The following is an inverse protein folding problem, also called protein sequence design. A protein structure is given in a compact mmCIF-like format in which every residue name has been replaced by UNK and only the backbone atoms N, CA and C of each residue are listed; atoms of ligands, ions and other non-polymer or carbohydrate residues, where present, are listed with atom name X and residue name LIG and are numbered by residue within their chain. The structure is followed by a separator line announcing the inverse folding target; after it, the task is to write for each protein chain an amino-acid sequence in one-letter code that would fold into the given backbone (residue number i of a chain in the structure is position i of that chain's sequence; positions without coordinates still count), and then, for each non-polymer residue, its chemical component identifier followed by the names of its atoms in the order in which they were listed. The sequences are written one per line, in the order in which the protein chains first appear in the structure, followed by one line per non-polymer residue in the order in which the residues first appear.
data_IF_874763117383
#
_entry.id   IF_874763117383
#
_cell.length_a   1.000
_cell.length_b   1.000
_cell.length_c   1.000
_cell.angle_alpha   90.00
_cell.angle_beta   90.00
_cell.angle_gamma   90.00
#
_symmetry.space_group_name_H-M   'P 1'
#
loop_
_entity.id
_entity.type
_entity.pdbx_description
1 polymer ?
#
# COMPACT_ATOMS: atom_id res chain seq x y z
N UNK A 1 20.90 8.91 0.18
CA UNK A 1 21.04 9.03 -0.84
C UNK A 1 20.09 7.86 -1.52
N UNK A 2 19.23 8.59 -2.46
CA UNK A 2 17.74 7.93 -2.79
C UNK A 2 18.56 7.38 -4.43
N UNK A 3 18.62 5.85 -4.39
CA UNK A 3 18.73 5.25 -5.66
C UNK A 3 17.25 5.41 -6.13
N UNK A 4 17.43 5.62 -7.54
CA UNK A 4 15.89 5.13 -8.43
C UNK A 4 15.22 3.63 -8.60
N UNK A 5 16.92 3.02 -8.61
CA UNK A 5 16.33 1.57 -8.98
C UNK A 5 15.90 1.21 -10.15
N UNK A 6 15.72 2.19 -11.11
CA UNK A 6 14.59 1.66 -12.58
C UNK A 6 15.83 1.00 -13.27
N UNK A 7 14.82 0.52 -14.20
CA UNK A 7 14.79 -0.57 -15.18
C UNK A 7 15.34 0.31 -16.58
N UNK A 8 15.97 -0.27 -17.39
CA UNK A 8 16.39 -0.06 -18.54
C UNK A 8 15.21 0.36 -18.99
N UNK A 9 14.10 -0.07 -19.32
CA UNK A 9 12.90 0.09 -19.68
C UNK A 9 12.07 1.32 -19.50
N UNK A 10 13.09 1.77 -18.23
CA UNK A 10 11.98 3.07 -17.69
C UNK A 10 11.35 4.22 -18.52
N UNK A 11 10.57 4.70 -18.58
CA UNK A 11 9.67 5.38 -19.41
C UNK A 11 10.69 6.99 -19.28
N UNK A 12 11.44 7.60 -20.26
CA UNK A 12 12.23 9.04 -20.80
C UNK A 12 11.31 9.72 -21.03
N UNK A 13 11.17 11.32 -20.50
CA UNK A 13 10.10 12.07 -20.83
C UNK A 13 11.27 12.99 -21.80
N UNK A 14 10.27 13.17 -22.97
CA UNK A 14 10.81 13.82 -24.10
C UNK A 14 11.56 15.18 -23.64
N UNK A 15 13.05 15.09 -23.87
CA UNK A 15 13.94 16.51 -23.93
C UNK A 15 12.69 17.77 -24.06
N UNK A 16 11.95 17.93 -25.32
CA UNK A 16 11.14 19.25 -25.38
C UNK A 16 10.26 19.18 -24.09
N UNK A 17 10.47 18.48 -22.97
CA UNK A 17 9.36 18.57 -21.80
C UNK A 17 10.52 18.32 -20.55
N UNK A 18 11.79 18.71 -20.87
CA UNK A 18 12.69 18.47 -19.30
C UNK A 18 13.18 17.20 -19.56
N UNK A 19 13.02 16.54 -20.13
CA UNK A 19 13.69 15.49 -20.26
C UNK A 19 13.58 13.99 -18.95
N UNK A 20 14.50 13.37 -19.39
CA UNK A 20 14.62 12.45 -18.29
C UNK A 20 14.14 11.38 -17.29
N UNK A 21 13.86 11.35 -16.38
CA UNK A 21 13.14 9.76 -16.19
C UNK A 21 12.04 9.59 -15.23
N UNK A 22 11.05 9.42 -15.89
CA UNK A 22 9.27 9.43 -14.77
C UNK A 22 9.39 8.27 -13.81
N UNK A 23 9.73 8.81 -12.62
CA UNK A 23 9.77 8.10 -11.14
C UNK A 23 8.76 8.97 -10.16
N UNK A 24 8.37 7.91 -9.30
CA UNK A 24 7.10 8.69 -8.20
C UNK A 24 7.94 7.60 -7.04
N UNK A 25 8.49 8.18 -5.74
CA UNK A 25 8.24 7.57 -4.56
C UNK A 25 7.34 6.44 -3.98
N UNK A 26 7.16 5.09 -4.30
CA UNK A 26 7.23 3.98 -3.98
C UNK A 26 5.89 4.20 -2.10
N UNK A 27 6.76 4.39 -1.38
CA UNK A 27 5.83 5.15 -0.11
C UNK A 27 4.53 5.79 -0.39
N UNK A 28 4.38 6.41 -1.38
CA UNK A 28 2.96 7.26 -2.09
C UNK A 28 1.51 6.04 -2.57
N UNK A 29 2.55 5.11 -3.19
CA UNK A 29 1.87 4.05 -3.68
C UNK A 29 1.49 3.07 -2.77
N UNK A 30 2.44 3.09 -1.72
CA UNK A 30 1.46 1.88 -0.53
C UNK A 30 0.39 2.91 0.00
N UNK A 31 0.54 3.89 0.07
CA UNK A 31 -0.89 4.25 1.06
C UNK A 31 -1.76 4.34 0.09
N UNK A 32 -1.59 4.73 -1.17
CA UNK A 32 -2.64 4.42 -1.94
C UNK A 32 -3.01 3.07 -2.00
N UNK A 33 -2.74 2.07 -1.53
CA UNK A 33 -3.29 0.25 -1.90
C UNK A 33 -3.75 0.55 -0.60
N UNK A 34 -3.78 1.09 0.77
CA UNK A 34 -4.54 1.18 2.12
C UNK A 34 -6.18 2.13 1.53
N UNK A 35 -5.75 2.63 0.33
CA UNK A 35 -6.82 3.46 -0.09
C UNK A 35 -7.82 2.37 -0.79
N UNK A 36 -6.99 2.19 -1.84
CA UNK A 36 -7.73 0.71 -2.85
C UNK A 36 -8.59 -0.48 -2.08
N UNK A 37 -7.67 -0.91 -0.56
CA UNK A 37 -8.19 -1.85 0.15
C UNK A 37 -9.72 -1.07 0.76
N UNK A 38 -10.05 0.05 1.60
CA UNK A 38 -10.82 0.45 1.87
C UNK A 38 -12.24 0.70 0.95
N UNK A 39 -11.94 1.42 -0.38
CA UNK A 39 -12.43 2.00 -1.23
C UNK A 39 -13.39 0.29 -2.02
N UNK A 40 -12.21 -0.50 -2.30
CA UNK A 40 -13.35 -1.92 -2.39
C UNK A 40 -14.07 -2.61 -1.16
N UNK A 41 -13.82 -2.95 0.26
CA UNK A 41 -14.38 -3.19 0.72
C UNK A 41 -15.79 -2.66 1.18
N UNK A 42 -15.85 -1.13 0.75
CA UNK A 42 -16.78 0.11 0.74
C UNK A 42 -17.50 0.09 -0.21
N UNK A 43 -17.33 -0.73 -1.48
CA UNK A 43 -17.84 -0.45 -2.93
C UNK A 43 -19.18 -0.39 -2.91
N UNK A 44 -19.47 -0.97 -2.05
CA UNK A 44 -21.46 -1.37 -2.09
C UNK A 44 -22.16 0.03 -1.74
N UNK A 45 -21.50 0.69 -0.97
CA UNK A 45 -21.72 2.54 -0.38
C UNK A 45 -21.31 3.61 -1.01
N UNK A 46 -19.99 2.78 -1.83
CA UNK A 46 -19.49 4.27 -2.60
C UNK A 46 -19.88 4.21 -4.01
N UNK A 47 -20.73 5.15 -4.37
CA UNK A 47 -21.24 4.99 -5.86
C UNK A 47 -20.17 5.20 -6.83
N UNK A 48 -19.40 5.95 -6.79
CA UNK A 48 -17.95 6.26 -7.59
C UNK A 48 -17.16 4.57 -7.94
N UNK A 49 -16.98 4.23 -6.41
CA UNK A 49 -16.40 2.62 -6.07
C UNK A 49 -17.02 1.53 -7.04
N UNK A 50 -18.64 1.55 -6.90
CA UNK A 50 -19.68 0.67 -7.49
C UNK A 50 -19.73 0.53 -9.02
N UNK A 51 -19.78 2.01 -9.54
CA UNK A 51 -19.58 2.39 -10.73
C UNK A 51 -18.48 1.80 -11.36
N UNK A 52 -17.18 2.08 -11.04
CA UNK A 52 -16.05 1.70 -11.96
C UNK A 52 -16.13 0.29 -11.52
N UNK A 53 -16.47 -0.53 -10.28
CA UNK A 53 -16.19 -1.80 -10.49
C UNK A 53 -17.26 -2.56 -11.64
N UNK A 54 -17.89 -1.91 -11.80
CA UNK A 54 -18.72 -2.15 -13.20
C UNK A 54 -18.93 -2.24 -14.40
N UNK A 55 -18.86 -0.98 -14.37
CA UNK A 55 -18.16 -0.59 -15.64
C UNK A 55 -16.97 -0.56 -16.47
N UNK A 56 -15.33 -0.79 -15.62
CA UNK A 56 -14.21 -0.95 -15.75
C UNK A 56 -14.10 -2.54 -14.49
N UNK A 57 -14.86 -3.50 -14.51
CA UNK A 57 -14.67 -4.60 -14.09
C UNK A 57 -12.79 -5.15 -13.94
N UNK A 58 -12.84 -5.30 -15.19
CA UNK A 58 -11.58 -6.22 -15.51
C UNK A 58 -10.46 -5.11 -15.17
N UNK A 59 -10.33 -4.18 -15.09
CA UNK A 59 -9.26 -2.91 -15.06
C UNK A 59 -9.12 -2.66 -13.55
N UNK A 60 -10.73 -2.88 -12.56
CA UNK A 60 -10.29 -2.95 -11.44
C UNK A 60 -10.03 -3.62 -10.61
N UNK A 61 -10.29 -5.25 -10.97
CA UNK A 61 -9.55 -6.20 -10.48
C UNK A 61 -8.20 -6.38 -10.53
N UNK A 62 -7.55 -5.71 -11.78
CA UNK A 62 -5.82 -5.95 -11.69
C UNK A 62 -5.72 -5.00 -11.39
N UNK A 63 -6.23 -3.61 -11.29
CA UNK A 63 -5.10 -3.09 -9.87
C UNK A 63 -5.62 -3.10 -8.38
N UNK A 64 -6.63 -4.18 -8.71
CA UNK A 64 -6.98 -4.27 -6.63
C UNK A 64 -5.81 -5.49 -6.63
N UNK A 65 -5.89 -6.75 -7.40
CA UNK A 65 -4.56 -7.66 -7.41
C UNK A 65 -3.29 -7.30 -7.71
N UNK A 66 -2.84 -6.39 -8.42
CA UNK A 66 -1.64 -5.77 -8.44
C UNK A 66 -1.12 -4.80 -6.85
N UNK A 67 -2.44 -4.27 -6.52
CA UNK A 67 -2.08 -3.22 -5.27
C UNK A 67 -1.81 -4.25 -3.81
N UNK A 68 -2.46 -5.59 -3.88
CA UNK A 68 -2.14 -6.70 -2.59
C UNK A 68 -0.93 -7.33 -2.92
N UNK A 69 -0.59 -7.30 -4.50
CA UNK A 69 0.76 -8.37 -4.59
C UNK A 69 2.20 -7.42 -4.36
N UNK A 70 2.17 -5.83 -4.38
CA UNK A 70 2.93 -5.22 -4.04
C UNK A 70 3.16 -4.82 -2.29
N UNK A 71 2.15 -4.84 -1.84
CA UNK A 71 1.81 -4.64 -0.40
C UNK A 71 2.40 -5.78 -0.04
N UNK A 72 2.16 -6.77 -0.43
CA UNK A 72 2.69 -8.20 0.32
C UNK A 72 3.72 -8.30 -0.06
N UNK A 73 4.50 -8.13 -1.12
CA UNK A 73 6.22 -8.09 -1.42
C UNK A 73 6.99 -7.00 -0.43
N UNK A 74 6.25 -5.78 -0.77
CA UNK A 74 6.76 -5.04 0.79
C UNK A 74 6.77 -5.11 1.95
N UNK A 75 6.24 -5.74 2.44
CA UNK A 75 6.01 -6.40 4.13
C UNK A 75 6.82 -7.13 4.25
N UNK A 76 7.05 -8.24 2.90
CA UNK A 76 8.07 -9.87 2.98
C UNK A 76 9.93 -9.07 3.12
N UNK A 77 9.61 -7.52 2.34
CA UNK A 77 11.21 -6.87 2.12
C UNK A 77 11.47 -6.33 3.16
N UNK A 78 10.28 -6.11 4.30
CA UNK A 78 9.99 -5.01 5.79
C UNK A 78 9.99 -5.91 6.86
N UNK A 79 10.24 -7.48 6.80
CA UNK A 79 9.04 -8.45 7.42
C UNK A 79 9.55 -7.98 8.70
N UNK A 80 8.20 -8.21 9.70
CA UNK A 80 8.15 -7.35 11.03
C UNK A 80 8.70 -8.97 12.27
N UNK A 81 9.64 -8.74 12.75
CA UNK A 81 10.18 -9.54 13.53
C UNK A 81 9.60 -9.70 15.03
N UNK A 82 9.00 -8.48 15.29
CA UNK A 82 8.37 -8.63 16.98
C UNK A 82 7.13 -9.58 17.04
N UNK A 83 7.48 -10.16 18.14
CA UNK A 83 6.46 -11.46 18.53
C UNK A 83 5.37 -10.15 19.18
N UNK A 84 4.50 -11.18 18.68
CA UNK A 84 2.80 -11.12 19.21
C UNK A 84 2.87 -11.53 20.77
N UNK A 85 1.84 -11.14 21.66
CA UNK A 85 1.68 -11.53 22.56
C UNK A 85 0.25 -12.30 23.21
N UNK A 86 -0.02 -12.80 23.70
CA UNK A 86 -1.58 -13.12 24.24
C UNK A 86 -1.47 -13.04 25.53
N UNK A 87 -3.28 -12.39 25.12
CA UNK A 87 -3.62 -12.11 26.67
C UNK A 87 -4.81 -12.52 27.34
N UNK A 88 -5.02 -12.55 28.68
CA UNK A 88 -6.84 -13.44 28.93
C UNK A 88 -7.32 -11.99 28.93
N UNK A 89 -8.43 -11.88 28.39
CA UNK A 89 -9.50 -11.51 28.33
C UNK A 89 -10.80 -11.38 28.99
N UNK A 90 -11.76 -10.94 29.60
CA UNK A 90 -12.90 -11.10 30.35
C UNK A 90 -14.04 -12.16 29.32
N UNK A 91 -14.72 -13.34 29.19
CA UNK A 91 -15.65 -13.91 28.42
C UNK A 91 -15.36 -14.05 27.24
N UNK A 92 -14.05 -14.34 27.19
CA UNK A 92 -12.72 -15.09 26.30
C UNK A 92 -12.39 -16.27 26.73
N UNK A 93 -12.70 -17.69 26.34
CA UNK A 93 -12.45 -19.09 26.65
C UNK A 93 -10.52 -19.17 26.51
N UNK A 94 -10.32 -18.16 25.16
CA UNK A 94 -8.84 -18.67 25.02
C UNK A 94 -8.49 -17.47 25.00
N UNK A 95 -6.47 -17.42 25.08
CA UNK A 95 -6.00 -16.41 24.63
C UNK A 95 -6.24 -15.25 23.93
N UNK A 96 -6.48 -14.23 23.88
CA UNK A 96 -6.62 -13.33 22.41
C UNK A 96 -5.51 -12.65 21.93
N UNK A 97 -5.09 -12.95 20.76
CA UNK A 97 -3.59 -12.28 20.30
C UNK A 97 -3.34 -10.67 20.55
N UNK A 98 -2.47 -10.19 20.96
CA UNK A 98 -2.26 -8.42 21.20
C UNK A 98 -1.49 -8.33 19.99
N UNK A 99 -1.49 -7.44 19.42
CA UNK A 99 -1.12 -7.19 18.07
C UNK A 99 -0.56 -5.54 18.22
N UNK A 100 -1.02 -5.12 19.31
CA UNK A 100 -0.88 -3.51 19.50
C UNK A 100 0.42 -3.25 19.67
N UNK A 101 1.95 -4.16 19.74
CA UNK A 101 3.15 -3.38 19.77
C UNK A 101 3.88 -2.04 19.42
N UNK A 102 4.34 -1.65 20.25
CA UNK A 102 4.49 -0.05 20.22
C UNK A 102 5.52 -0.09 19.02
N UNK A 103 5.46 0.37 17.88
CA UNK A 103 6.04 0.74 16.44
C UNK A 103 6.44 2.17 16.72
N UNK A 104 8.31 2.40 15.69
CA UNK A 104 8.42 3.21 16.06
C UNK A 104 8.56 4.12 14.29
N UNK A 105 6.84 4.73 13.86
CA UNK A 105 7.02 5.30 12.79
C UNK A 105 8.00 6.34 12.40
N UNK A 106 8.27 6.49 10.92
CA UNK A 106 9.00 7.56 10.43
C UNK A 106 8.39 8.82 10.16
N UNK A 107 9.20 9.96 11.26
CA UNK A 107 8.31 11.22 10.30
C UNK A 107 8.41 11.62 9.48
N UNK A 108 7.08 11.76 8.12
CA UNK A 108 6.07 11.65 7.47
C UNK A 108 6.83 13.23 7.13
N UNK A 109 6.73 14.31 7.97
CA UNK A 109 6.61 15.41 7.62
C UNK A 109 8.43 16.16 7.45
N UNK A 110 9.67 15.04 7.59
CA UNK A 110 10.51 15.26 7.50
C UNK A 110 10.89 14.57 5.72
N UNK A 111 9.48 13.60 5.32
CA UNK A 111 9.97 13.29 3.79
C UNK A 111 9.33 14.48 2.66
N UNK A 112 8.01 15.15 3.56
CA UNK A 112 7.28 16.01 2.37
C UNK A 112 7.75 17.15 2.58
N UNK A 113 8.93 18.02 3.29
CA UNK A 113 9.62 19.10 2.98
C UNK A 113 10.56 19.13 1.76
#
# INVERSE_FOLDING_TARGET
MISAGASLDSVRVLESAGGGDLAQLEGFHDVHYLRVLWYDHHSEEIPESKKSKLENSRHYEAHYEHCIDLLRQKLMCHFDTSFATFNWLMDIEEPFPYFANPKKCLKMDKILD
#
